data_IF_359429020302
#
_entry.id   IF_359429020302
#
_cell.length_a   1.000
_cell.length_b   1.000
_cell.length_c   1.000
_cell.angle_alpha   90.00
_cell.angle_beta   90.00
_cell.angle_gamma   90.00
#
_symmetry.space_group_name_H-M   'P 1'
#
loop_
_entity.id
_entity.type
_entity.pdbx_description
1 polymer ?
#
# COMPACT_ATOMS: atom_id res chain seq x y z
N UNK A 1 -4.28 4.18 29.37
CA UNK A 1 -3.90 2.83 29.33
C UNK A 1 -2.66 3.13 28.06
N UNK A 2 -1.18 2.71 28.36
CA UNK A 2 -0.48 3.50 27.62
C UNK A 2 -1.19 2.21 26.12
N UNK A 3 -0.92 3.05 24.95
CA UNK A 3 -0.99 2.58 23.35
C UNK A 3 0.30 3.07 22.77
N UNK A 4 0.44 1.96 21.61
CA UNK A 4 1.77 1.86 20.91
C UNK A 4 1.22 2.27 19.10
N UNK A 5 2.03 2.70 18.61
CA UNK A 5 1.18 2.78 16.95
C UNK A 5 2.77 3.48 16.28
N UNK A 6 3.12 2.86 15.70
CA UNK A 6 4.39 2.69 14.38
C UNK A 6 4.45 3.75 13.61
N UNK A 7 5.29 5.11 13.14
CA UNK A 7 5.15 6.25 12.29
C UNK A 7 6.38 6.09 11.31
N UNK A 8 5.97 5.64 9.94
CA UNK A 8 7.03 5.72 9.29
C UNK A 8 7.42 7.20 8.35
N UNK A 9 8.19 7.65 8.19
CA UNK A 9 9.16 8.85 7.72
C UNK A 9 9.98 8.79 6.69
N UNK A 10 9.74 9.74 5.45
CA UNK A 10 10.75 10.14 4.64
C UNK A 10 11.92 9.89 5.12
N UNK A 11 12.93 9.19 4.54
CA UNK A 11 14.29 9.70 5.14
C UNK A 11 15.05 9.90 4.08
N UNK A 12 14.72 10.06 2.62
CA UNK A 12 15.78 10.63 1.78
C UNK A 12 14.43 11.53 0.46
N UNK A 13 15.38 12.02 0.09
CA UNK A 13 14.62 12.85 -0.84
C UNK A 13 13.63 12.21 -1.78
N UNK A 14 12.49 12.77 -2.21
CA UNK A 14 11.68 11.96 -3.10
C UNK A 14 10.86 13.04 -3.89
N UNK A 15 11.26 12.61 -5.38
CA UNK A 15 10.47 13.33 -6.70
C UNK A 15 8.61 13.15 -6.57
N UNK A 16 7.55 13.73 -6.45
CA UNK A 16 6.41 13.51 -6.25
C UNK A 16 5.98 13.84 -7.84
N UNK A 17 4.66 12.93 -7.81
CA UNK A 17 3.96 12.66 -8.78
C UNK A 17 3.26 14.15 -9.64
N UNK A 18 3.62 15.35 -8.54
CA UNK A 18 3.31 16.77 -9.08
C UNK A 18 5.05 17.52 -9.51
N UNK A 19 5.92 16.91 -9.21
CA UNK A 19 7.12 17.65 -9.67
C UNK A 19 7.82 18.22 -8.97
N UNK A 20 7.47 17.96 -7.57
CA UNK A 20 7.83 18.97 -6.32
C UNK A 20 8.92 17.77 -5.43
N UNK A 21 10.37 18.21 -5.68
CA UNK A 21 11.13 17.09 -4.70
C UNK A 21 11.00 17.57 -3.03
N UNK A 22 10.31 16.71 -2.64
CA UNK A 22 10.01 16.32 -1.42
C UNK A 22 12.09 16.03 -0.68
N UNK A 23 12.48 17.10 0.33
CA UNK A 23 13.30 16.73 0.78
C UNK A 23 13.30 15.79 2.63
N UNK A 24 13.27 14.59 2.57
CA UNK A 24 13.03 13.76 3.61
C UNK A 24 14.60 13.87 5.11
N UNK A 25 13.60 14.20 6.18
CA UNK A 25 14.36 14.41 6.84
C UNK A 25 14.12 13.28 8.45
N UNK A 26 13.10 12.36 8.37
CA UNK A 26 12.85 10.95 9.01
C UNK A 26 14.04 10.34 8.97
N UNK A 27 14.22 9.47 10.20
CA UNK A 27 15.12 8.80 10.42
C UNK A 27 14.70 7.28 10.61
N UNK A 28 13.43 6.58 9.69
CA UNK A 28 13.19 5.42 9.52
C UNK A 28 11.46 5.36 10.26
N UNK A 29 11.22 4.16 11.11
CA UNK A 29 10.18 3.65 11.68
C UNK A 29 10.21 3.59 12.87
N UNK A 30 9.85 4.65 13.69
CA UNK A 30 9.47 5.10 15.56
C UNK A 30 8.68 4.22 15.64
N UNK A 31 8.57 3.29 16.70
CA UNK A 31 7.93 3.26 17.71
C UNK A 31 7.42 4.10 18.80
N UNK A 32 5.97 5.08 19.12
CA UNK A 32 5.42 6.13 19.67
C UNK A 32 4.68 5.30 20.71
N UNK A 33 5.16 5.49 22.08
CA UNK A 33 4.03 5.31 23.48
C UNK A 33 2.72 6.30 23.51
N UNK A 34 1.86 6.53 23.60
CA UNK A 34 0.66 7.36 23.73
C UNK A 34 -0.09 7.13 25.16
N UNK A 35 0.59 8.06 25.80
CA UNK A 35 -0.05 7.80 27.50
C UNK A 35 -0.88 9.33 27.80
N UNK A 36 -2.25 9.33 28.46
CA UNK A 36 -2.46 10.67 28.84
C UNK A 36 -2.42 11.67 28.30
N UNK A 37 -2.49 11.98 26.53
CA UNK A 37 -2.61 12.82 25.85
C UNK A 37 -1.08 12.76 25.54
N UNK A 38 0.05 12.65 26.29
CA UNK A 38 1.48 12.61 25.96
C UNK A 38 1.63 11.79 24.71
N UNK A 39 2.58 11.86 23.54
CA UNK A 39 3.12 11.06 22.67
C UNK A 39 4.62 11.03 22.96
N UNK A 40 5.36 10.01 22.75
CA UNK A 40 6.97 9.74 23.07
C UNK A 40 7.29 9.14 22.44
N UNK A 41 8.24 9.00 21.90
CA UNK A 41 9.20 8.21 20.85
C UNK A 41 9.54 7.27 22.08
N UNK A 42 9.67 5.43 21.90
CA UNK A 42 10.05 4.50 22.31
C UNK A 42 11.17 3.79 22.03
N UNK A 43 11.20 3.43 20.61
CA UNK A 43 12.33 2.96 19.93
C UNK A 43 12.30 3.91 18.35
N UNK A 44 13.40 3.23 17.84
CA UNK A 44 13.52 3.72 16.60
C UNK A 44 14.58 2.36 15.90
N UNK A 45 13.39 2.16 14.44
CA UNK A 45 14.77 1.53 13.36
C UNK A 45 14.88 2.11 12.34
N UNK A 46 16.11 1.66 11.62
CA UNK A 46 16.57 3.02 10.58
C UNK A 46 16.39 1.77 8.88
N UNK A 47 15.11 2.51 8.50
CA UNK A 47 14.63 2.05 7.42
C UNK A 47 14.20 3.05 6.46
N UNK A 48 14.83 3.08 5.22
CA UNK A 48 14.75 3.27 3.60
C UNK A 48 13.35 4.35 3.22
N UNK A 49 13.10 5.63 3.67
CA UNK A 49 11.53 5.63 3.06
C UNK A 49 10.71 4.87 3.34
N UNK A 50 9.85 4.87 4.43
CA UNK A 50 8.99 3.54 4.80
C UNK A 50 7.72 4.85 5.02
N UNK A 51 7.21 5.38 3.79
CA UNK A 51 6.39 5.76 3.86
C UNK A 51 4.44 5.16 3.88
N UNK A 52 4.73 3.95 3.85
CA UNK A 52 3.22 3.57 4.48
C UNK A 52 3.53 2.05 5.04
N UNK A 53 3.00 1.71 6.16
CA UNK A 53 2.91 0.58 6.67
C UNK A 53 1.48 -0.42 7.02
N UNK A 54 2.10 -1.78 7.18
CA UNK A 54 1.14 -2.71 7.16
C UNK A 54 1.31 -3.43 8.36
N UNK A 55 0.42 -3.78 9.79
CA UNK A 55 0.66 -4.10 11.04
C UNK A 55 -0.19 -5.55 10.42
N UNK A 56 0.45 -6.72 11.27
CA UNK A 56 -0.13 -7.84 11.20
C UNK A 56 -0.08 -8.47 12.47
N UNK A 57 -0.55 -7.81 13.46
CA UNK A 57 -0.92 -8.00 14.52
C UNK A 57 -0.93 -9.30 15.31
N UNK A 58 -1.58 -10.54 15.17
CA UNK A 58 -1.89 -11.53 15.09
C UNK A 58 -0.61 -12.45 14.83
N UNK A 59 0.49 -11.55 14.11
CA UNK A 59 1.71 -12.60 13.47
C UNK A 59 3.09 -11.79 14.32
N UNK A 60 2.63 -10.55 14.77
CA UNK A 60 3.98 -9.50 15.18
C UNK A 60 4.73 -9.16 13.76
N UNK A 61 4.45 -9.11 12.90
CA UNK A 61 5.05 -8.51 11.59
C UNK A 61 4.35 -7.46 11.46
N UNK A 62 5.47 -6.32 10.76
CA UNK A 62 5.49 -4.95 10.03
C UNK A 62 5.47 -5.20 8.64
N UNK A 63 4.74 -4.44 8.01
CA UNK A 63 5.86 -4.58 6.13
C UNK A 63 5.66 -3.30 5.80
N UNK A 64 6.69 -2.49 5.31
CA UNK A 64 6.76 -1.16 5.25
C UNK A 64 7.25 -1.06 3.52
N UNK A 65 6.42 -0.11 2.85
CA UNK A 65 7.02 0.02 1.40
C UNK A 65 8.47 0.94 1.97
N UNK A 66 9.13 0.92 0.50
CA UNK A 66 10.13 1.83 0.68
C UNK A 66 10.01 2.33 -0.71
N UNK A 67 9.46 3.54 -0.03
CA UNK A 67 8.99 4.70 -1.55
C UNK A 67 10.24 5.32 -2.60
N UNK A 68 10.78 4.48 -3.24
CA UNK A 68 11.97 4.68 -4.12
C UNK A 68 11.75 4.43 -5.46
N UNK A 69 12.88 4.79 -6.46
CA UNK A 69 12.57 4.31 -8.11
C UNK A 69 13.64 3.32 -8.28
N UNK A 70 14.57 3.27 -7.30
CA UNK A 70 15.67 1.83 -6.89
C UNK A 70 16.22 1.78 -5.54
N UNK A 71 16.24 0.60 -5.61
CA UNK A 71 16.57 0.04 -4.31
C UNK A 71 17.30 -1.21 -4.23
N UNK A 72 18.59 -0.78 -3.26
CA UNK A 72 19.93 -2.02 -3.20
C UNK A 72 20.49 -2.10 -4.58
N UNK A 73 20.24 -0.79 -5.51
CA UNK A 73 21.37 -1.26 -6.92
C UNK A 73 20.29 -1.72 -8.00
N UNK A 74 18.89 -2.16 -7.79
CA UNK A 74 17.86 -3.03 -8.45
C UNK A 74 16.98 -1.92 -9.13
N UNK A 75 16.69 -1.56 -10.00
CA UNK A 75 15.49 -0.85 -10.64
C UNK A 75 14.02 -1.10 -9.47
N UNK A 76 13.41 -0.18 -9.28
CA UNK A 76 12.19 -0.26 -8.28
C UNK A 76 12.06 0.11 -6.85
N UNK A 77 10.83 -0.14 -6.23
CA UNK A 77 11.16 0.05 -4.82
C UNK A 77 11.51 -0.99 -3.70
N UNK A 78 11.61 -0.99 -2.70
CA UNK A 78 11.50 -1.97 -1.51
C UNK A 78 10.18 -2.48 -0.76
N UNK A 79 10.23 -3.41 -0.31
CA UNK A 79 9.51 -3.97 0.89
C UNK A 79 10.36 -4.45 2.03
N UNK A 80 10.13 -3.54 3.70
CA UNK A 80 10.84 -4.54 4.36
C UNK A 80 9.79 -5.15 5.16
N UNK A 81 10.18 -6.42 5.51
CA UNK A 81 9.64 -7.12 6.67
C UNK A 81 10.19 -6.76 7.92
N UNK A 82 9.69 -6.50 8.92
CA UNK A 82 10.23 -6.69 10.37
C UNK A 82 9.20 -7.46 10.82
N UNK A 83 9.67 -7.93 12.36
CA UNK A 83 9.01 -8.32 13.40
C UNK A 83 9.21 -7.64 15.10
N UNK A 84 8.66 -7.76 15.87
CA UNK A 84 7.99 -6.53 16.85
C UNK A 84 7.90 -7.73 18.34
N UNK A 85 8.53 -7.42 19.13
CA UNK A 85 8.33 -7.62 20.49
C UNK A 85 7.32 -6.89 21.22
N UNK A 86 6.35 -7.32 22.75
CA UNK A 86 5.95 -6.57 23.31
C UNK A 86 6.19 -5.29 23.73
N UNK A 87 7.12 -5.09 23.76
CA UNK A 87 7.69 -3.52 24.13
C UNK A 87 7.96 -2.70 22.90
N UNK A 88 7.71 -3.13 21.44
CA UNK A 88 7.43 -3.07 20.61
C UNK A 88 8.81 -2.35 19.91
N UNK A 89 9.62 -3.39 20.78
CA UNK A 89 11.34 -3.35 19.83
C UNK A 89 11.30 -4.15 18.02
N UNK A 90 12.20 -3.44 17.55
CA UNK A 90 11.53 -3.99 15.71
C UNK A 90 12.98 -4.62 15.47
N UNK A 91 12.74 -5.56 14.89
CA UNK A 91 14.04 -5.94 13.82
C UNK A 91 13.24 -6.25 12.27
N UNK A 92 14.54 -6.03 11.54
CA UNK A 92 14.24 -5.83 9.99
C UNK A 92 15.00 -7.93 10.04
N UNK A 93 13.83 -8.72 9.44
CA UNK A 93 13.68 -9.84 9.12
C UNK A 93 14.34 -10.14 7.55
N UNK A 94 13.74 -9.18 6.31
CA UNK A 94 14.13 -9.42 5.13
C UNK A 94 13.70 -8.17 3.99
N UNK A 95 14.25 -7.93 3.25
CA UNK A 95 14.00 -6.99 2.79
C UNK A 95 13.46 -7.38 0.67
N UNK A 96 12.40 -7.12 -0.09
CA UNK A 96 12.25 -7.54 -1.02
C UNK A 96 11.99 -6.70 -1.82
N UNK A 97 12.44 -6.83 -3.36
CA UNK A 97 12.41 -5.60 -4.33
C UNK A 97 10.60 -5.58 -5.07
N UNK A 98 10.04 -4.62 -5.32
CA UNK A 98 8.88 -4.60 -5.47
C UNK A 98 8.55 -4.71 -7.10
N UNK A 99 9.45 -4.49 -7.74
CA UNK A 99 9.98 -4.67 -9.02
C UNK A 99 9.12 -3.64 -10.03
N UNK A 100 8.48 -2.51 -9.15
CA UNK A 100 7.84 -1.34 -9.47
C UNK A 100 7.95 -0.12 -8.74
N UNK A 101 8.52 1.16 -9.29
CA UNK A 101 8.60 2.14 -8.78
C UNK A 101 7.91 2.99 -8.12
N UNK A 102 8.39 3.56 -6.56
CA UNK A 102 7.36 4.56 -5.56
C UNK A 102 6.36 3.58 -5.00
N UNK A 103 6.69 2.58 -4.52
CA UNK A 103 5.62 2.11 -3.62
C UNK A 103 5.11 2.95 -3.03
N UNK A 104 3.52 3.13 -2.72
CA UNK A 104 3.12 4.12 -1.74
C UNK A 104 2.33 3.19 -1.06
N UNK A 105 1.89 2.12 -1.16
CA UNK A 105 0.75 1.75 -0.35
C UNK A 105 0.99 -0.02 0.14
N UNK A 106 1.29 -0.34 0.95
CA UNK A 106 0.70 -1.75 1.71
C UNK A 106 -0.41 -2.44 2.04
N UNK A 107 -0.74 -3.53 1.77
CA UNK A 107 -2.28 -4.16 2.45
C UNK A 107 -1.70 -5.48 2.72
N UNK A 108 -2.44 -6.34 3.79
CA UNK A 108 -2.73 -7.70 3.95
C UNK A 108 -3.93 -8.41 3.31
N UNK A 109 -3.95 -9.62 2.61
CA UNK A 109 -5.58 -10.12 2.49
C UNK A 109 -6.19 -10.81 3.63
N UNK A 110 -7.14 -10.13 4.13
CA UNK A 110 -7.83 -10.51 5.14
C UNK A 110 -7.89 -12.05 5.70
N UNK A 111 -7.74 -13.34 4.97
CA UNK A 111 -7.10 -14.60 5.11
C UNK A 111 -5.71 -14.62 5.70
N UNK A 112 -5.32 -13.63 5.03
CA UNK A 112 -3.39 -13.59 5.66
C UNK A 112 -2.29 -14.19 4.84
N UNK A 113 -3.20 -14.32 3.59
CA UNK A 113 -2.47 -15.30 2.30
C UNK A 113 -1.73 -14.72 0.93
N UNK A 114 -2.19 -13.29 1.34
CA UNK A 114 -1.19 -12.31 0.27
C UNK A 114 -0.84 -11.46 0.79
N UNK A 115 0.24 -10.38 0.38
CA UNK A 115 0.36 -9.19 0.71
C UNK A 115 0.28 -8.59 -0.39
N UNK A 116 -0.51 -7.17 -0.54
CA UNK A 116 -0.40 -6.47 -2.15
C UNK A 116 0.19 -4.88 -1.97
N UNK A 117 1.32 -4.49 -2.95
CA UNK A 117 2.13 -3.23 -2.79
C UNK A 117 1.71 -2.72 -4.18
N UNK A 118 0.79 -1.34 -3.90
CA UNK A 118 0.90 -0.58 -5.03
C UNK A 118 1.86 0.44 -5.25
N UNK A 119 2.43 0.79 -6.34
CA UNK A 119 3.73 0.93 -7.03
C UNK A 119 2.98 2.03 -7.81
N UNK A 120 3.36 3.00 -7.22
CA UNK A 120 2.27 4.53 -8.13
C UNK A 120 2.86 5.00 -9.33
N UNK A 121 4.52 4.89 -9.21
CA UNK A 121 5.10 5.82 -10.52
C UNK A 121 5.12 4.61 -11.77
N UNK A 122 5.03 3.26 -11.47
CA UNK A 122 4.91 2.63 -12.83
C UNK A 122 3.53 2.40 -12.93
N UNK A 123 2.71 2.29 -12.05
CA UNK A 123 1.33 2.00 -12.35
C UNK A 123 1.29 0.97 -12.17
N UNK A 124 1.68 -0.05 -11.22
CA UNK A 124 1.59 -1.67 -11.08
C UNK A 124 1.10 -2.25 -9.61
N UNK A 125 0.61 -3.03 -9.86
CA UNK A 125 0.75 -3.96 -7.84
C UNK A 125 1.93 -4.84 -7.86
N UNK A 126 2.51 -4.94 -6.48
CA UNK A 126 3.10 -6.62 -6.69
C UNK A 126 2.50 -7.17 -5.39
N UNK A 127 2.16 -8.74 -5.71
CA UNK A 127 1.70 -9.14 -5.07
C UNK A 127 2.43 -10.42 -4.26
N UNK A 128 2.79 -10.50 -3.29
CA UNK A 128 3.56 -11.63 -2.68
C UNK A 128 2.56 -12.47 -1.76
N UNK A 129 3.37 -13.82 -1.73
CA UNK A 129 2.66 -14.53 -0.66
C UNK A 129 2.99 -14.63 0.50
N UNK A 130 1.91 -15.08 1.24
CA UNK A 130 2.57 -15.13 3.24
C UNK A 130 2.21 -16.62 3.24
N UNK A 131 3.44 -16.84 4.08
CA UNK A 131 3.30 -18.05 5.04
C UNK A 131 2.20 -18.36 6.42
N UNK A 132 1.86 -19.29 6.78
CA UNK A 132 1.51 -19.40 8.18
C UNK A 132 2.09 -18.05 9.39
N UNK A 133 3.25 -17.98 9.43
CA UNK A 133 3.92 -17.34 10.75
C UNK A 133 3.88 -15.31 9.75
N UNK A 134 3.20 -15.78 8.39
CA UNK A 134 3.10 -14.01 8.02
C UNK A 134 4.18 -13.62 7.62
N UNK A 135 5.37 -14.62 7.00
CA UNK A 135 6.32 -14.25 6.57
C UNK A 135 6.21 -13.89 4.49
N UNK A 136 6.67 -13.70 3.78
CA UNK A 136 6.85 -13.38 2.37
C UNK A 136 7.40 -14.46 2.01
N UNK A 137 6.78 -15.22 1.03
CA UNK A 137 7.31 -16.17 0.74
C UNK A 137 7.78 -16.40 -0.82
N UNK A 138 8.70 -16.53 -1.50
CA UNK A 138 9.50 -16.19 -3.15
C UNK A 138 9.60 -14.92 -3.28
N UNK A 139 9.23 -14.45 -4.40
CA UNK A 139 9.11 -13.05 -5.31
C UNK A 139 7.99 -12.66 -5.30
N UNK A 140 7.98 -11.49 -5.04
CA UNK A 140 6.54 -10.88 -5.55
C UNK A 140 6.05 -10.98 -7.42
N UNK A 141 4.96 -10.94 -7.38
CA UNK A 141 4.24 -10.81 -8.69
C UNK A 141 4.06 -9.37 -9.38
N UNK A 142 4.54 -9.28 -10.66
CA UNK A 142 3.98 -7.99 -11.13
C UNK A 142 3.18 -7.83 -11.96
N UNK A 143 2.36 -6.75 -11.46
CA UNK A 143 0.69 -7.06 -12.32
C UNK A 143 0.64 -5.46 -13.06
N UNK A 144 1.40 -5.21 -14.39
CA UNK A 144 1.23 -3.77 -14.61
C UNK A 144 0.16 -3.32 -15.10
N UNK A 145 -0.85 -2.32 -14.71
CA UNK A 145 -1.91 -1.44 -15.22
C UNK A 145 -1.26 -0.92 -16.59
N UNK A 146 -2.46 -0.64 -17.35
CA UNK A 146 -2.40 0.07 -18.83
C UNK A 146 -3.31 1.23 -19.14
N UNK A 147 -2.95 2.03 -19.85
CA UNK A 147 -3.50 3.37 -20.28
C UNK A 147 -3.57 4.40 -19.47
N UNK A 148 -4.34 5.50 -20.05
CA UNK A 148 -4.16 6.86 -19.42
C UNK A 148 -5.83 7.36 -19.45
N UNK A 149 -5.81 8.84 -18.81
CA UNK A 149 -6.87 9.54 -19.36
C UNK A 149 -6.66 11.25 -19.51
N UNK A 150 -8.29 11.89 -18.88
CA UNK A 150 -8.04 13.48 -19.41
C UNK A 150 -7.07 14.26 -18.66
N UNK A 151 -6.71 14.01 -17.78
CA UNK A 151 -5.44 14.93 -17.30
C UNK A 151 -3.89 15.31 -17.70
N UNK A 152 -3.62 16.63 -18.16
CA UNK A 152 -2.62 16.30 -19.29
C UNK A 152 -1.32 15.90 -18.67
N UNK A 153 -1.22 16.12 -17.53
CA UNK A 153 0.42 15.87 -16.75
C UNK A 153 -0.20 14.61 -15.75
N UNK A 154 -1.21 14.80 -15.13
CA UNK A 154 -1.26 13.39 -13.75
C UNK A 154 -1.53 12.51 -14.20
N UNK A 155 -2.20 12.28 -15.70
CA UNK A 155 -3.01 11.11 -16.04
C UNK A 155 -2.36 10.49 -17.69
N UNK A 156 -1.27 10.05 -17.71
CA UNK A 156 -0.40 9.96 -18.69
C UNK A 156 -0.40 8.79 -19.08
N UNK A 157 -0.30 8.17 -18.06
CA UNK A 157 -0.41 6.55 -17.76
C UNK A 157 -0.63 6.13 -16.55
N UNK A 158 -0.89 4.75 -16.22
CA UNK A 158 -1.13 4.13 -14.61
C UNK A 158 -0.95 4.87 -13.42
N UNK A 159 -1.05 4.59 -12.46
CA UNK A 159 -0.68 5.37 -11.31
C UNK A 159 -1.41 5.01 -9.80
N UNK A 160 -0.74 3.28 -9.56
CA UNK A 160 -1.86 2.61 -8.92
C UNK A 160 -1.37 3.02 -7.61
N UNK A 161 -2.20 3.85 -6.91
CA UNK A 161 -2.22 4.46 -5.54
C UNK A 161 -2.65 3.34 -3.99
N UNK A 162 -3.77 2.54 -4.33
CA UNK A 162 -4.06 1.65 -2.91
C UNK A 162 -4.70 0.37 -3.04
N UNK A 163 -4.21 -0.68 -2.43
CA UNK A 163 -4.72 -2.04 -2.67
C UNK A 163 -5.56 -2.45 -1.65
N UNK A 164 -6.74 -2.75 -2.01
CA UNK A 164 -8.16 -2.79 -1.03
C UNK A 164 -8.53 -3.97 -1.19
N UNK A 165 -8.66 -4.93 0.48
CA UNK A 165 -9.67 -6.27 0.00
C UNK A 165 -10.24 -6.19 0.57
N UNK A 166 -11.09 -6.72 -0.26
CA UNK A 166 -12.85 -6.72 0.16
C UNK A 166 -13.09 -7.81 1.45
N UNK A 167 -14.08 -7.59 2.52
CA UNK A 167 -13.74 -7.86 3.96
C UNK A 167 -14.57 -9.38 3.60
N UNK A 168 -14.98 -9.61 2.30
CA UNK A 168 -15.28 -11.54 2.14
C UNK A 168 -14.64 -11.93 1.34
N UNK A 169 -13.27 -11.95 1.43
CA UNK A 169 -11.60 -12.25 1.47
C UNK A 169 -12.37 -12.90 -0.32
N UNK A 170 -13.00 -12.22 -1.32
CA UNK A 170 -13.42 -12.89 -2.61
C UNK A 170 -12.77 -11.35 -3.79
N UNK A 171 -12.59 -10.19 -3.74
CA UNK A 171 -11.66 -9.33 -4.34
C UNK A 171 -10.77 -8.30 -3.60
N UNK A 172 -9.94 -7.59 -4.41
CA UNK A 172 -9.38 -7.12 -4.29
C UNK A 172 -9.23 -5.71 -5.21
N UNK A 173 -9.34 -4.53 -4.31
CA UNK A 173 -9.65 -3.44 -5.67
C UNK A 173 -8.33 -2.38 -5.52
N UNK A 174 -8.04 -2.48 -6.97
CA UNK A 174 -6.67 -1.12 -6.85
C UNK A 174 -7.26 -0.11 -7.84
N UNK A 175 -7.66 1.35 -6.71
CA UNK A 175 -7.67 2.32 -7.44
C UNK A 175 -6.04 2.82 -8.39
N UNK A 176 -6.53 3.44 -9.51
CA UNK A 176 -5.52 3.94 -10.24
C UNK A 176 -6.03 4.98 -10.95
N UNK A 177 -5.74 6.24 -10.41
CA UNK A 177 -5.50 7.52 -10.48
C UNK A 177 -5.18 7.84 -11.90
N UNK A 178 -4.08 7.29 -12.40
CA UNK A 178 -3.42 7.63 -13.82
C UNK A 178 -4.49 7.50 -14.89
N UNK A 179 -5.46 6.26 -14.64
CA UNK A 179 -6.41 5.98 -15.92
C UNK A 179 -8.08 5.84 -15.69
N UNK A 180 -8.26 6.46 -14.01
CA UNK A 180 -9.51 6.52 -13.24
C UNK A 180 -10.32 5.54 -13.53
N UNK A 181 -10.38 4.52 -12.93
CA UNK A 181 -10.64 3.14 -12.73
C UNK A 181 -10.17 2.54 -11.74
N UNK A 182 -11.07 2.00 -10.57
CA UNK A 182 -10.75 0.99 -9.94
C UNK A 182 -10.52 -0.82 -10.46
N UNK A 183 -9.38 -1.32 -10.81
CA UNK A 183 -8.79 -2.47 -11.00
C UNK A 183 -9.78 -3.83 -9.78
N UNK A 184 -9.98 -4.99 -10.64
CA UNK A 184 -10.59 -5.84 -9.74
C UNK A 184 -9.38 -7.04 -9.97
N UNK A 185 -9.36 -7.84 -8.84
CA UNK A 185 -8.09 -8.51 -8.79
C UNK A 185 -9.57 -9.77 -7.84
N UNK A 186 -9.59 -11.04 -8.29
CA UNK A 186 -9.44 -12.41 -7.17
C UNK A 186 -8.37 -13.15 -6.95
N UNK A 187 -8.50 -13.73 -5.79
CA UNK A 187 -7.56 -14.74 -5.13
C UNK A 187 -7.97 -15.80 -4.82
N UNK A 188 -7.16 -17.31 -4.81
CA UNK A 188 -7.38 -18.26 -4.53
C UNK A 188 -6.11 -18.50 -3.90
N UNK A 189 -6.23 -19.92 -3.14
CA UNK A 189 -4.77 -20.37 -2.47
C UNK A 189 -3.70 -20.26 -3.06
N UNK A 190 -3.46 -20.66 -4.31
CA UNK A 190 -2.47 -20.41 -5.23
C UNK A 190 -2.13 -19.43 -6.13
N UNK A 191 -3.04 -18.47 -6.38
CA UNK A 191 -2.98 -17.55 -7.62
C UNK A 191 -3.81 -15.89 -7.59
N UNK A 192 -3.10 -15.09 -7.82
CA UNK A 192 -4.16 -13.84 -8.22
C UNK A 192 -4.74 -13.72 -9.41
N UNK A 193 -5.71 -13.06 -10.10
CA UNK A 193 -5.98 -12.86 -11.09
C UNK A 193 -6.87 -11.82 -11.64
N UNK A 194 -6.30 -10.92 -12.78
CA UNK A 194 -7.08 -9.76 -12.87
C UNK A 194 -8.36 -10.05 -13.56
N UNK A 195 -9.36 -9.35 -12.82
CA UNK A 195 -10.88 -9.55 -13.29
C UNK A 195 -11.54 -8.29 -13.91
N UNK A 196 -11.46 -7.68 -14.77
CA UNK A 196 -11.45 -6.97 -15.50
C UNK A 196 -13.07 -6.95 -15.50
N UNK A 197 -14.14 -7.31 -15.81
CA UNK A 197 -15.24 -7.66 -15.64
C UNK A 197 -15.59 -6.68 -14.39
N UNK A 198 -15.04 -6.76 -13.24
CA UNK A 198 -15.22 -6.02 -11.87
C UNK A 198 -15.05 -5.22 -11.65
N UNK A 199 -14.03 -4.17 -12.84
CA UNK A 199 -13.35 -3.12 -13.04
C UNK A 199 -14.86 -2.23 -12.57
N UNK A 200 -14.24 -0.93 -11.75
CA UNK A 200 -15.16 0.12 -11.48
C UNK A 200 -14.70 1.18 -12.45
N UNK A 201 -15.34 1.81 -13.49
CA UNK A 201 -15.26 3.41 -13.64
C UNK A 201 -15.81 4.36 -13.36
N UNK A 202 -14.61 5.21 -12.87
CA UNK A 202 -14.81 6.48 -12.24
C UNK A 202 -15.04 7.89 -13.15
N UNK A 203 -15.24 9.10 -12.52
CA UNK A 203 -15.59 9.98 -13.84
C UNK A 203 -14.18 10.00 -13.96
N UNK A 204 -14.03 10.48 -15.35
CA UNK A 204 -12.72 11.17 -16.32
C UNK A 204 -12.37 12.28 -15.25
N UNK A 205 -11.43 12.43 -15.21
CA UNK A 205 -10.10 13.64 -14.80
C UNK A 205 -10.35 13.07 -12.70
N UNK A 206 -10.89 12.41 -11.98
CA UNK A 206 -11.08 12.50 -10.74
C UNK A 206 -9.91 11.56 -10.38
N UNK A 207 -9.42 10.66 -10.49
CA UNK A 207 -8.26 10.22 -10.39
C UNK A 207 -8.06 9.79 -8.88
N UNK A 208 -8.53 8.21 -8.80
CA UNK A 208 -9.55 7.48 -7.89
C UNK A 208 -7.87 7.25 -6.98
N UNK A 209 -7.96 7.57 -5.66
CA UNK A 209 -6.55 7.31 -5.54
C UNK A 209 -6.59 6.07 -3.72
N UNK A 210 -7.54 6.02 -2.63
CA UNK A 210 -7.81 5.38 -1.86
C UNK A 210 -9.19 4.76 -1.44
N UNK A 211 -9.53 3.66 -1.30
CA UNK A 211 -10.76 3.31 -0.66
C UNK A 211 -10.50 2.42 0.58
N UNK A 212 -12.30 2.19 1.33
CA UNK A 212 -12.22 1.44 2.45
C UNK A 212 -13.58 1.36 2.66
N UNK A 213 -13.60 -0.01 3.06
CA UNK A 213 -14.83 -0.50 3.35
C UNK A 213 -15.06 -0.32 4.68
N UNK A 214 -16.78 0.14 5.43
CA UNK A 214 -17.12 -0.07 6.25
C UNK A 214 -16.99 -1.33 7.15
N UNK A 215 -17.43 -1.23 8.31
CA UNK A 215 -17.02 -2.30 9.12
C UNK A 215 -17.81 -3.64 8.99
N UNK A 216 -18.81 -3.08 8.72
CA UNK A 216 -19.74 -4.41 8.17
C UNK A 216 -19.97 -4.64 6.32
N UNK A 217 -18.68 -4.12 5.65
CA UNK A 217 -18.55 -4.77 4.24
C UNK A 217 -19.45 -4.24 3.63
N UNK A 218 -20.48 -3.36 3.56
CA UNK A 218 -21.47 -3.40 2.80
C UNK A 218 -21.00 -1.78 2.09
N UNK A 219 -20.80 -0.99 2.84
CA UNK A 219 -20.57 -0.13 1.77
C UNK A 219 -18.83 0.32 1.46
N UNK A 220 -18.55 0.81 0.61
CA UNK A 220 -17.17 1.10 0.21
C UNK A 220 -17.15 2.57 -0.44
N UNK A 221 -16.21 3.54 0.17
CA UNK A 221 -15.29 4.95 0.13
C UNK A 221 -14.26 4.94 -0.48
N UNK A 222 -14.86 5.51 -1.25
CA UNK A 222 -13.31 5.83 -2.42
C UNK A 222 -13.36 7.62 -2.60
N UNK A 223 -11.71 7.75 -2.21
CA UNK A 223 -11.69 9.15 -2.37
C UNK A 223 -10.71 9.26 -3.68
N UNK A 224 -11.11 10.50 -4.44
CA UNK A 224 -11.16 10.63 -5.82
C UNK A 224 -9.97 12.30 -5.30
N UNK A 225 -8.63 11.98 -5.92
CA UNK A 225 -7.33 13.12 -5.19
C UNK A 225 -7.39 14.34 -6.55
N UNK A 226 -7.79 14.17 -7.36
CA UNK A 226 -7.18 15.55 -8.81
C UNK A 226 -8.99 15.90 -8.51
N UNK A 227 -9.78 15.09 -8.14
CA UNK A 227 -11.15 15.57 -8.31
C UNK A 227 -11.67 16.50 -6.91
N UNK A 228 -10.96 16.20 -6.31
CA UNK A 228 -11.31 16.54 -4.68
C UNK A 228 -12.44 16.29 -4.02
N UNK A 229 -13.07 15.21 -3.86
CA UNK A 229 -13.98 14.60 -3.75
C UNK A 229 -13.73 13.42 -2.98
N UNK A 230 -14.91 12.71 -1.96
CA UNK A 230 -15.55 11.52 -1.84
C UNK A 230 -16.59 10.52 -2.09
N UNK A 231 -16.28 9.36 -3.04
CA UNK A 231 -17.65 8.97 -3.70
C UNK A 231 -17.93 7.32 -2.54
N UNK A 232 -19.11 7.33 -2.62
CA UNK A 232 -19.96 5.86 -1.91
C UNK A 232 -20.19 4.89 -2.73
N UNK A 233 -20.25 3.91 -2.54
CA UNK A 233 -20.88 2.94 -3.64
C UNK A 233 -21.08 1.58 -2.49
N UNK A 234 -22.61 0.97 -2.51
CA UNK A 234 -22.93 0.10 -2.31
C UNK A 234 -22.64 -1.12 -2.76
N UNK A 235 -22.09 -2.47 -2.12
CA UNK A 235 -21.10 -3.79 -2.19
C UNK A 235 -22.27 -4.70 -1.77
N UNK A 236 -21.84 -5.52 -2.73
CA UNK A 236 -23.20 -6.64 -2.93
C UNK A 236 -22.37 -7.97 -3.07
N UNK A 237 -21.41 -8.57 -2.11
CA UNK A 237 -21.08 -9.46 -2.25
C UNK A 237 -20.11 -9.88 -3.88
N UNK A 238 -19.27 -9.15 -4.29
CA UNK A 238 -18.86 -9.42 -4.83
C UNK A 238 -19.45 -8.70 -6.48
#
# INVERSE_FOLDING_TARGET
MKRYFALGTYTEDILFGTGEVFHGKGKGISICEFDDGNIRESSRIQVRNPSFLCLNEAKRKLYAVNEMKEYQGVFGGGLTQLSYDEEGRMEIEKEFPTKGTDPCHVAIAPDGSFLAVSNFASGAVTIFRLDQDGNIVGEGQLYQHQGSSVHPVRQKGPHAHSAIFAPDCRRMYVPDLGVDQVLAYSWSADQVEREMKADLDVLKGSGPRFGEFDQNGKNFYLIHEIGSQVRHYAYKNG
#
